data_IF_215663373692
#
_entry.id   IF_215663373692
#
_cell.length_a   1.000
_cell.length_b   1.000
_cell.length_c   1.000
_cell.angle_alpha   90.00
_cell.angle_beta   90.00
_cell.angle_gamma   90.00
#
_symmetry.space_group_name_H-M   'P 1'
#
loop_
_entity.id
_entity.type
_entity.pdbx_description
1 polymer ?
#
# COMPACT_ATOMS: atom_id res chain seq x y z
N UNK A 1 0.39 -19.54 -25.33
CA UNK A 1 -0.41 -18.34 -24.44
C UNK A 1 -0.52 -18.73 -22.86
N UNK A 2 0.86 -19.16 -22.64
CA UNK A 2 1.06 -20.14 -21.55
C UNK A 2 2.14 -19.75 -20.30
N UNK A 3 2.27 -20.04 -18.99
CA UNK A 3 3.29 -19.94 -18.26
C UNK A 3 3.38 -18.98 -17.70
N UNK A 4 2.73 -17.47 -18.24
CA UNK A 4 2.95 -16.22 -17.91
C UNK A 4 1.42 -16.17 -17.09
N UNK A 5 0.29 -16.64 -17.80
CA UNK A 5 -0.93 -16.85 -16.97
C UNK A 5 -1.06 -17.33 -15.31
N UNK A 6 -0.05 -18.47 -15.63
CA UNK A 6 -0.01 -19.22 -14.01
C UNK A 6 0.66 -18.54 -12.71
N UNK A 7 1.64 -17.78 -13.64
CA UNK A 7 2.19 -17.21 -12.49
C UNK A 7 1.66 -15.80 -11.97
N UNK A 8 0.86 -15.20 -12.97
CA UNK A 8 0.74 -14.27 -12.87
C UNK A 8 -0.86 -14.20 -12.18
N UNK A 9 -2.03 -15.20 -12.27
CA UNK A 9 -2.94 -15.85 -11.98
C UNK A 9 -2.53 -16.61 -10.63
N UNK A 10 -1.84 -17.13 -9.34
CA UNK A 10 -1.80 -18.09 -8.62
C UNK A 10 -3.59 -17.78 -7.79
N UNK A 11 -3.60 -18.74 -7.25
CA UNK A 11 -5.26 -18.13 -6.57
C UNK A 11 -5.03 -16.82 -5.40
N UNK A 12 -3.91 -16.28 -4.92
CA UNK A 12 -3.70 -15.81 -4.01
C UNK A 12 -3.90 -14.57 -5.55
N UNK A 13 -5.42 -14.01 -4.09
CA UNK A 13 -6.01 -12.51 -4.87
C UNK A 13 -5.52 -11.54 -4.81
N UNK A 14 -4.18 -11.35 -3.78
CA UNK A 14 -3.62 -10.02 -2.89
C UNK A 14 -2.31 -9.83 -4.08
N UNK A 15 -1.70 -11.03 -4.41
CA UNK A 15 -0.60 -11.28 -5.33
C UNK A 15 -0.95 -10.40 -7.13
N UNK A 16 -2.22 -10.98 -7.13
CA UNK A 16 -2.79 -10.63 -8.24
C UNK A 16 -3.10 -8.79 -8.46
N UNK A 17 -3.58 -8.28 -7.57
CA UNK A 17 -3.88 -7.05 -7.30
C UNK A 17 -2.24 -5.98 -7.46
N UNK A 18 -1.50 -6.56 -6.85
CA UNK A 18 -0.21 -6.11 -7.03
C UNK A 18 0.36 -6.34 -8.51
N UNK A 19 0.59 -7.37 -9.36
CA UNK A 19 0.69 -7.28 -10.63
C UNK A 19 -0.42 -6.45 -11.46
N UNK A 20 -1.29 -6.22 -11.33
CA UNK A 20 -2.34 -5.93 -11.84
C UNK A 20 -1.90 -4.65 -11.90
N UNK A 21 -1.65 -3.88 -10.91
CA UNK A 21 -1.11 -2.17 -10.73
C UNK A 21 -0.35 -1.93 -11.71
N UNK A 22 0.76 -2.87 -11.51
CA UNK A 22 2.10 -2.50 -12.09
C UNK A 22 1.22 -2.77 -13.74
N UNK A 23 1.03 -3.47 -14.28
CA UNK A 23 0.23 -4.46 -15.66
C UNK A 23 -0.52 -2.98 -15.91
N UNK A 24 -1.10 -2.35 -15.23
CA UNK A 24 -2.07 -1.05 -15.40
C UNK A 24 -1.55 0.33 -15.56
N UNK A 25 -0.18 0.45 -14.88
CA UNK A 25 0.01 1.88 -14.91
C UNK A 25 0.48 1.51 -15.86
N UNK A 26 1.77 0.63 -16.58
CA UNK A 26 2.36 0.44 -17.50
C UNK A 26 1.61 1.10 -19.04
N UNK A 27 0.60 0.31 -19.55
CA UNK A 27 -0.36 0.00 -20.40
C UNK A 27 -0.84 1.83 -20.12
N UNK A 28 -1.25 2.18 -19.42
CA UNK A 28 -1.46 3.78 -19.32
C UNK A 28 -0.12 4.63 -19.89
N UNK A 29 1.33 3.90 -19.20
CA UNK A 29 2.30 4.89 -19.87
C UNK A 29 2.37 4.60 -21.06
N UNK A 30 2.13 3.45 -21.49
CA UNK A 30 3.09 3.29 -22.56
C UNK A 30 1.70 3.74 -23.95
N UNK A 31 0.51 3.22 -23.71
CA UNK A 31 -0.56 3.62 -24.56
C UNK A 31 -0.89 4.98 -24.53
N UNK A 32 -1.43 5.55 -23.21
CA UNK A 32 -1.96 7.05 -23.13
C UNK A 32 -1.14 7.89 -22.87
N UNK A 33 0.41 7.37 -23.14
CA UNK A 33 1.34 8.51 -22.72
C UNK A 33 1.24 9.24 -21.22
N UNK A 34 0.75 8.63 -20.17
CA UNK A 34 0.28 8.94 -18.92
C UNK A 34 1.23 8.39 -17.95
N UNK A 35 2.32 9.51 -18.01
CA UNK A 35 3.49 9.21 -16.49
C UNK A 35 3.24 8.80 -15.45
N UNK A 36 3.78 7.89 -15.08
CA UNK A 36 3.61 6.83 -13.54
C UNK A 36 3.47 8.11 -12.34
N UNK A 37 2.40 7.95 -11.66
CA UNK A 37 2.41 8.20 -10.66
C UNK A 37 3.81 7.79 -9.58
N UNK A 38 4.32 8.61 -8.95
CA UNK A 38 5.37 8.66 -8.15
C UNK A 38 4.85 9.29 -6.74
N UNK A 39 4.83 8.45 -5.64
CA UNK A 39 4.28 8.27 -4.43
C UNK A 39 5.19 8.16 -3.24
N UNK A 40 5.16 9.06 -2.17
CA UNK A 40 5.82 8.25 -0.86
C UNK A 40 5.61 7.65 -0.18
N UNK A 41 4.27 7.51 -0.48
CA UNK A 41 2.79 6.99 0.43
C UNK A 41 1.78 6.00 -0.25
N UNK A 42 1.24 4.80 0.33
CA UNK A 42 0.60 3.80 -0.70
C UNK A 42 -0.66 4.45 -0.68
N UNK A 43 -1.73 4.91 0.68
CA UNK A 43 -2.56 5.26 0.56
C UNK A 43 -2.86 6.43 1.91
N UNK A 44 -4.19 7.17 2.41
CA UNK A 44 -3.99 7.90 2.99
C UNK A 44 -4.58 7.82 4.28
N UNK A 45 -4.04 6.30 4.86
CA UNK A 45 -4.01 5.68 5.89
C UNK A 45 -2.29 6.64 6.89
N UNK A 46 -1.32 6.50 5.63
CA UNK A 46 -0.23 7.61 5.76
C UNK A 46 -0.25 9.17 6.13
N UNK A 47 -1.60 9.43 6.08
CA UNK A 47 -1.17 11.22 5.67
C UNK A 47 -2.68 12.06 6.35
N UNK A 48 -3.85 11.18 6.33
CA UNK A 48 -4.73 12.32 6.43
C UNK A 48 -6.27 11.39 6.46
N UNK A 49 -6.57 10.08 6.69
CA UNK A 49 -7.48 9.31 6.97
C UNK A 49 -7.95 9.02 8.23
N UNK A 50 -9.07 9.41 8.31
CA UNK A 50 -10.08 9.47 9.66
C UNK A 50 -11.06 8.66 9.53
N UNK A 51 -11.50 7.53 10.03
CA UNK A 51 -12.51 6.38 10.51
C UNK A 51 -12.82 6.17 11.81
N UNK A 52 -14.21 6.91 11.82
CA UNK A 52 -15.00 6.43 13.42
C UNK A 52 -15.64 5.30 13.66
N UNK A 53 -15.10 4.87 14.79
CA UNK A 53 -16.25 3.29 15.22
C UNK A 53 -16.83 3.79 15.93
N UNK A 54 -18.10 3.04 16.13
CA UNK A 54 -19.43 3.65 16.75
C UNK A 54 -18.99 3.79 18.35
N UNK A 55 -18.01 4.00 18.99
CA UNK A 55 -17.82 4.03 20.18
C UNK A 55 -16.78 5.43 20.22
N UNK A 56 -16.75 6.31 19.39
CA UNK A 56 -16.14 7.33 19.09
C UNK A 56 -14.67 7.06 18.91
N UNK A 57 -14.14 6.18 18.68
CA UNK A 57 -12.38 6.18 18.30
C UNK A 57 -12.36 6.31 17.02
N UNK A 58 -11.52 7.18 16.87
CA UNK A 58 -10.91 7.25 15.36
C UNK A 58 -9.43 6.81 15.03
N UNK A 59 -9.67 5.69 13.52
CA UNK A 59 -8.38 5.07 13.32
C UNK A 59 -8.15 5.22 12.20
N UNK A 60 -7.16 5.25 11.62
CA UNK A 60 -6.08 5.93 9.96
C UNK A 60 -6.85 4.66 8.97
N UNK A 61 -7.24 3.79 9.05
CA UNK A 61 -7.33 2.27 7.80
C UNK A 61 -8.40 1.60 8.91
N UNK A 62 -9.27 0.99 7.87
CA UNK A 62 -10.29 0.67 8.31
C UNK A 62 -10.10 -2.00 8.30
N UNK A 63 -8.59 -1.57 8.02
CA UNK A 63 -8.23 -3.19 8.46
C UNK A 63 -7.55 -2.90 9.55
N UNK A 64 -7.64 -2.00 10.60
CA UNK A 64 -6.99 -1.74 12.20
C UNK A 64 -8.09 -1.56 12.92
N UNK A 65 -9.37 -0.64 12.65
CA UNK A 65 -10.58 -0.57 12.94
C UNK A 65 -10.59 -2.08 14.34
N UNK A 66 -11.25 -0.88 15.32
CA UNK A 66 -10.96 -1.85 16.47
C UNK A 66 -9.69 -2.65 17.39
N UNK A 67 -8.65 -2.37 16.49
CA UNK A 67 -6.99 -2.49 17.22
C UNK A 67 -7.04 -1.53 18.02
N UNK A 68 -7.15 -1.22 19.61
CA UNK A 68 -7.31 -0.03 20.29
C UNK A 68 -5.44 0.37 20.41
N UNK A 69 -4.68 -0.27 20.04
CA UNK A 69 -3.48 -0.09 19.96
C UNK A 69 -2.93 0.77 18.46
N UNK A 70 -3.86 0.91 17.63
CA UNK A 70 -4.04 2.36 16.86
C UNK A 70 -5.09 2.88 16.51
N UNK A 71 -5.61 3.29 17.69
CA UNK A 71 -6.50 4.30 18.03
C UNK A 71 -5.63 5.55 17.95
N UNK A 72 -5.87 6.77 16.99
CA UNK A 72 -5.59 7.75 16.87
C UNK A 72 -6.06 9.03 17.26
N UNK A 73 -7.05 8.31 18.49
CA UNK A 73 -7.37 9.79 18.79
C UNK A 73 -9.20 8.98 19.10
N UNK A 74 -9.81 10.16 19.70
CA UNK A 74 -11.40 9.61 19.84
C UNK A 74 -12.23 11.06 19.87
N UNK A 75 -13.28 10.93 19.83
CA UNK A 75 -14.27 11.80 19.11
C UNK A 75 -15.61 11.36 20.29
N UNK A 76 -15.54 12.74 21.19
CA UNK A 76 -16.75 12.46 22.65
C UNK A 76 -17.41 13.74 22.12
N UNK A 77 -18.27 14.05 22.50
CA UNK A 77 -18.58 15.06 23.11
C UNK A 77 -19.10 16.35 21.88
N UNK A 78 -18.67 15.76 21.06
CA UNK A 78 -18.44 16.77 19.73
C UNK A 78 -17.39 17.54 19.62
N UNK A 79 -16.14 16.64 20.06
CA UNK A 79 -14.83 17.36 20.40
C UNK A 79 -13.84 16.24 20.30
N UNK A 80 -13.01 16.29 19.07
CA UNK A 80 -11.62 15.16 18.72
C UNK A 80 -10.64 15.58 19.87
N UNK A 81 -10.61 14.66 20.16
CA UNK A 81 -8.90 14.10 20.85
C UNK A 81 -7.99 13.83 20.07
N UNK A 82 -6.68 13.83 19.78
CA UNK A 82 -5.62 13.40 18.89
C UNK A 82 -4.94 12.72 19.79
N UNK A 83 -4.48 11.60 19.56
CA UNK A 83 -3.50 10.64 20.62
C UNK A 83 -1.66 10.57 19.13
N UNK A 84 -0.13 10.55 20.62
CA UNK A 84 0.47 10.56 19.68
C UNK A 84 0.57 8.90 18.76
N UNK A 85 -0.11 8.34 18.12
CA UNK A 85 -0.16 6.89 17.57
C UNK A 85 -0.81 7.75 15.91
N UNK A 86 -1.79 9.21 16.12
CA UNK A 86 -1.81 9.36 15.38
C UNK A 86 -0.52 9.86 14.15
N UNK A 87 0.42 10.50 14.60
CA UNK A 87 1.76 10.87 14.17
C UNK A 87 2.60 9.54 13.35
N UNK A 88 2.70 8.65 14.63
CA UNK A 88 2.59 6.99 14.04
C UNK A 88 2.88 6.75 12.61
N UNK A 89 1.40 6.61 12.34
CA UNK A 89 1.04 6.76 11.06
C UNK A 89 1.11 7.66 10.00
N UNK A 90 0.72 8.83 10.30
CA UNK A 90 0.66 9.99 9.31
C UNK A 90 1.68 10.59 8.80
N UNK A 91 3.16 9.97 9.48
CA UNK A 91 4.17 10.47 9.16
C UNK A 91 4.79 9.17 8.52
N UNK A 92 4.45 8.25 8.78
CA UNK A 92 4.71 7.21 7.64
C UNK A 92 5.28 7.23 6.29
N UNK A 93 6.04 7.08 5.35
CA UNK A 93 6.72 7.11 4.54
C UNK A 93 7.36 6.22 3.94
N UNK A 94 8.24 5.97 2.81
CA UNK A 94 9.31 5.37 2.32
C UNK A 94 10.73 5.73 2.21
N UNK A 95 10.60 7.49 2.28
CA UNK A 95 11.86 8.19 3.43
C UNK A 95 12.03 7.63 4.87
N UNK A 96 11.37 6.98 5.55
CA UNK A 96 11.30 6.90 7.11
C UNK A 96 11.60 5.22 7.19
N UNK A 97 11.38 4.75 6.18
CA UNK A 97 11.49 3.03 5.89
C UNK A 97 13.15 2.74 5.37
N UNK A 98 13.78 2.18 6.38
CA UNK A 98 15.50 2.24 6.03
C UNK A 98 15.73 1.05 4.80
N UNK A 99 14.48 0.08 4.64
CA UNK A 99 14.84 -0.96 3.07
C UNK A 99 14.24 0.15 2.29
N UNK A 100 12.69 0.99 2.30
CA UNK A 100 12.66 1.97 1.00
C UNK A 100 13.43 2.86 1.09
N UNK A 101 14.59 3.34 1.41
CA UNK A 101 15.46 4.21 1.07
C UNK A 101 16.83 4.01 0.24
N UNK A 102 16.95 2.76 0.00
CA UNK A 102 17.59 1.94 -0.60
C UNK A 102 17.22 1.45 -2.18
N UNK A 103 15.32 1.18 -1.60
CA UNK A 103 14.95 0.45 -3.11
C UNK A 103 14.61 1.53 -4.46
N UNK A 104 15.08 1.06 -5.33
CA UNK A 104 14.39 1.73 -6.09
C UNK A 104 13.18 1.78 -7.17
N UNK A 105 12.06 0.90 -6.36
CA UNK A 105 10.73 1.00 -6.34
C UNK A 105 10.00 1.75 -5.63
N UNK A 106 10.72 2.29 -4.51
CA UNK A 106 10.17 3.02 -3.39
C UNK A 106 8.92 4.11 -4.06
N UNK A 107 9.45 4.61 -4.48
CA UNK A 107 8.37 5.73 -5.20
C UNK A 107 7.16 5.04 -6.40
N UNK A 108 7.12 3.97 -6.67
CA UNK A 108 6.38 3.63 -7.29
C UNK A 108 5.67 2.56 -6.62
N UNK A 109 5.84 2.28 -5.52
CA UNK A 109 5.10 0.91 -4.68
C UNK A 109 4.64 1.76 -3.99
N UNK A 110 5.19 3.16 -3.07
CA UNK A 110 4.63 3.78 -1.96
C UNK A 110 5.11 3.18 -0.63
N UNK A 111 5.65 2.46 -0.13
CA UNK A 111 5.85 1.55 0.51
C UNK A 111 4.81 0.20 0.96
N UNK A 112 3.81 0.07 0.22
CA UNK A 112 3.41 -0.90 0.37
C UNK A 112 1.97 -0.72 1.58
N UNK A 113 1.29 -1.89 1.95
CA UNK A 113 0.29 -1.12 2.91
C UNK A 113 0.45 -1.61 4.54
N UNK A 114 0.58 -0.35 4.68
CA UNK A 114 1.15 -0.31 6.97
C UNK A 114 0.27 -1.18 7.21
N UNK A 115 -0.74 -1.39 7.21
CA UNK A 115 -1.81 -2.17 7.83
C UNK A 115 -1.35 -3.46 7.65
N UNK A 116 -1.20 -4.19 6.79
CA UNK A 116 -0.88 -5.79 6.37
C UNK A 116 0.85 -5.67 7.15
N UNK A 117 1.64 -4.47 6.84
CA UNK A 117 2.77 -5.13 7.70
C UNK A 117 3.02 -4.61 8.84
N UNK A 118 1.82 -4.30 9.67
CA UNK A 118 1.77 -4.08 11.10
C UNK A 118 1.66 -5.20 11.94
N UNK A 119 0.26 -6.32 10.60
CA UNK A 119 -0.43 -6.77 11.36
C UNK A 119 0.22 -8.37 10.92
N UNK A 120 0.78 -8.27 9.56
CA UNK A 120 1.47 -9.50 9.83
C UNK A 120 2.80 -9.26 9.04
N UNK A 121 4.02 -9.40 9.48
CA UNK A 121 5.19 -8.49 9.53
C UNK A 121 5.99 -9.53 8.06
N UNK A 122 5.26 -11.03 7.86
CA UNK A 122 6.51 -12.20 7.20
C UNK A 122 4.98 -11.59 5.72
N UNK A 123 3.74 -11.18 5.21
CA UNK A 123 3.20 -10.70 4.29
C UNK A 123 3.75 -9.05 3.68
N UNK A 124 4.38 -8.26 4.92
CA UNK A 124 5.10 -7.05 4.31
C UNK A 124 6.01 -7.40 3.28
N UNK A 125 6.93 -8.49 3.90
CA UNK A 125 8.04 -8.84 3.81
C UNK A 125 7.96 -9.72 1.85
N UNK A 126 7.15 -10.17 2.13
CA UNK A 126 6.03 -11.55 0.92
C UNK A 126 5.92 -10.01 -0.33
N UNK A 127 5.27 -9.09 0.31
CA UNK A 127 4.38 -8.79 -0.81
C UNK A 127 5.83 -7.54 -1.48
N UNK A 128 6.64 -7.30 -0.80
CA UNK A 128 7.88 -6.64 -1.11
C UNK A 128 8.80 -7.28 -2.43
N UNK A 129 8.92 -8.55 -1.86
CA UNK A 129 9.60 -9.30 -2.87
C UNK A 129 8.71 -9.78 -4.06
N UNK A 130 7.32 -9.80 -3.80
CA UNK A 130 6.27 -10.09 -5.33
C UNK A 130 6.49 -8.66 -6.35
N UNK A 131 6.15 -7.50 -5.64
CA UNK A 131 6.62 -6.99 -6.12
C UNK A 131 7.77 -6.74 -7.30
N UNK A 132 8.99 -6.67 -6.62
CA UNK A 132 10.00 -6.53 -7.14
C UNK A 132 10.46 -7.66 -8.25
N UNK A 133 10.00 -9.23 -7.74
CA UNK A 133 10.03 -10.23 -8.87
C UNK A 133 9.20 -10.32 -10.10
N UNK A 134 7.56 -9.24 -9.80
CA UNK A 134 6.96 -9.21 -10.99
C UNK A 134 7.41 -7.92 -11.85
N UNK A 135 8.43 -7.05 -11.31
CA UNK A 135 7.76 -5.57 -12.04
C UNK A 135 8.30 -5.94 -13.33
N UNK A 136 9.29 -6.75 -13.71
CA UNK A 136 10.23 -6.54 -15.19
C UNK A 136 9.02 -7.28 -16.09
N UNK A 137 8.44 -8.50 -15.66
CA UNK A 137 7.79 -9.53 -16.04
C UNK A 137 6.52 -8.72 -16.44
N UNK A 138 5.48 -7.63 -15.93
CA UNK A 138 4.86 -7.06 -16.35
C UNK A 138 4.66 -6.09 -17.35
N UNK A 139 5.78 -5.67 -16.86
CA UNK A 139 6.19 -3.84 -17.84
C UNK A 139 6.73 -4.63 -18.91
N UNK A 140 7.05 -5.35 -19.81
CA UNK A 140 7.36 -6.63 -20.51
C UNK A 140 6.17 -7.24 -21.62
N UNK A 141 5.22 -7.61 -20.56
CA UNK A 141 4.00 -8.00 -20.70
C UNK A 141 3.00 -7.01 -21.31
N UNK A 142 2.73 -5.88 -21.07
CA UNK A 142 2.12 -4.71 -21.26
C UNK A 142 3.29 -3.85 -22.31
N UNK A 143 4.28 -3.94 -22.27
CA UNK A 143 4.56 -3.68 -23.80
C UNK A 143 4.59 -4.49 -25.14
N UNK A 144 4.42 -5.62 -24.89
CA UNK A 144 4.41 -6.34 -25.77
C UNK A 144 2.71 -6.37 -26.49
N UNK A 145 1.79 -5.10 -25.82
CA UNK A 145 0.31 -5.60 -26.57
C UNK A 145 0.05 -4.21 -26.50
#
# INVERSE_FOLDING_TARGET
MDAINNIILGDNCFANTVVNRIIQESKNFFQNKTPWKLCSTSCSAQYGSYMFDPYGDIYPCLEIVGQKKHCIGIFSEGKIEWNSIKEYWHSYNVGKNLICKECKYALLCGGMCRAKEINNINEGDLTCTLYKSAFSRAINYSYSK
#
